data_IF_138148671761
#
_entry.id   IF_138148671761
#
_cell.length_a   1.000
_cell.length_b   1.000
_cell.length_c   1.000
_cell.angle_alpha   90.00
_cell.angle_beta   90.00
_cell.angle_gamma   90.00
#
_symmetry.space_group_name_H-M   'P 1'
#
loop_
_entity.id
_entity.type
_entity.pdbx_description
1 polymer ?
#
# COMPACT_ATOMS: atom_id res chain seq x y z
N UNK A 1 2.67 35.89 25.21
CA UNK A 1 2.00 34.37 24.58
C UNK A 1 2.16 34.42 22.88
N UNK A 2 3.08 34.20 22.81
CA UNK A 2 3.62 34.12 21.49
C UNK A 2 5.20 32.89 21.25
N UNK A 3 5.54 32.61 21.96
CA UNK A 3 6.67 31.49 22.11
C UNK A 3 6.67 30.65 21.78
N UNK A 4 5.54 29.90 22.78
CA UNK A 4 4.75 28.74 22.68
C UNK A 4 4.29 28.06 21.03
N UNK A 5 4.22 29.02 20.34
CA UNK A 5 3.29 28.80 19.32
C UNK A 5 4.63 28.43 17.96
N UNK A 6 5.56 29.08 18.13
CA UNK A 6 7.18 29.20 17.38
C UNK A 6 7.44 27.70 18.09
N UNK A 7 7.78 27.27 19.17
CA UNK A 7 7.73 26.12 19.36
C UNK A 7 7.20 24.72 19.41
N UNK A 8 5.93 24.62 19.25
CA UNK A 8 4.85 23.88 18.17
C UNK A 8 5.35 24.01 16.75
N UNK A 9 5.35 24.84 15.96
CA UNK A 9 5.56 25.16 14.96
C UNK A 9 7.13 24.57 14.32
N UNK A 10 8.27 24.42 15.07
CA UNK A 10 9.40 24.24 14.94
C UNK A 10 9.80 22.79 15.02
N UNK A 11 8.99 21.99 16.13
CA UNK A 11 8.99 20.85 16.68
C UNK A 11 7.96 19.82 15.19
N UNK A 12 6.79 20.52 15.20
CA UNK A 12 6.40 19.87 13.43
C UNK A 12 7.15 20.16 12.45
N UNK A 13 7.75 21.65 12.20
CA UNK A 13 9.02 20.72 10.81
C UNK A 13 9.95 19.83 11.48
N UNK A 14 10.09 19.40 12.79
CA UNK A 14 11.90 19.00 12.52
C UNK A 14 10.95 17.16 12.53
N UNK A 15 9.39 17.06 12.88
CA UNK A 15 9.12 15.92 12.38
C UNK A 15 8.25 15.27 11.42
N UNK A 16 8.18 16.67 10.40
CA UNK A 16 7.45 16.20 9.22
C UNK A 16 7.94 15.46 8.14
N UNK A 17 9.58 15.54 8.27
CA UNK A 17 10.25 14.17 7.12
C UNK A 17 9.88 12.53 7.89
N UNK A 18 9.95 12.39 9.11
CA UNK A 18 9.83 11.15 9.41
C UNK A 18 8.50 11.17 9.59
N UNK A 19 7.18 11.71 9.89
CA UNK A 19 5.94 11.63 9.65
C UNK A 19 5.46 11.13 8.43
N UNK A 20 5.96 11.99 7.25
CA UNK A 20 5.87 11.54 6.04
C UNK A 20 6.34 9.92 5.79
N UNK A 21 7.74 9.77 5.79
CA UNK A 21 8.84 8.56 5.69
C UNK A 21 7.72 7.46 6.27
N UNK A 22 7.45 7.63 7.69
CA UNK A 22 6.20 6.36 8.27
C UNK A 22 5.20 6.18 7.48
N UNK A 23 4.45 7.57 6.98
CA UNK A 23 3.38 7.03 6.03
C UNK A 23 3.29 6.46 4.76
N UNK A 24 4.58 6.53 4.09
CA UNK A 24 4.59 6.29 2.97
C UNK A 24 5.43 4.67 3.36
N UNK A 25 5.91 4.16 4.27
CA UNK A 25 6.07 2.73 4.71
C UNK A 25 4.98 2.12 4.97
N UNK A 26 3.89 2.80 5.51
CA UNK A 26 2.66 2.14 6.29
C UNK A 26 2.04 2.05 4.72
N UNK A 27 2.10 2.39 4.01
CA UNK A 27 1.22 2.37 2.75
C UNK A 27 1.91 1.76 1.96
N UNK A 28 2.94 1.37 1.70
CA UNK A 28 3.42 0.54 1.05
C UNK A 28 3.33 -1.03 1.73
N UNK A 29 3.40 -1.14 2.82
CA UNK A 29 3.85 -2.02 4.10
C UNK A 29 1.98 -2.98 3.98
N UNK A 30 1.01 -2.05 4.09
CA UNK A 30 -0.44 -2.44 3.93
C UNK A 30 -0.37 -3.36 2.56
N UNK A 31 -0.66 -2.93 1.18
CA UNK A 31 -0.48 -3.15 0.00
C UNK A 31 0.50 -5.18 0.28
N UNK A 32 1.63 -4.63 0.78
CA UNK A 32 2.37 -5.84 0.60
C UNK A 32 2.08 -6.93 0.98
N UNK A 33 1.81 -6.15 2.24
CA UNK A 33 0.92 -7.70 3.35
C UNK A 33 -0.13 -8.47 2.51
N UNK A 34 -1.08 -7.48 1.84
CA UNK A 34 -2.11 -7.84 1.13
C UNK A 34 -1.47 -9.23 0.28
N UNK A 35 -0.51 -8.65 -0.63
CA UNK A 35 -0.07 -9.69 -1.56
C UNK A 35 0.76 -10.65 -0.69
N UNK A 36 1.34 -10.81 0.22
CA UNK A 36 1.58 -11.86 1.04
C UNK A 36 0.84 -12.80 1.83
N UNK A 37 -0.40 -11.96 2.10
CA UNK A 37 -1.26 -13.04 2.52
C UNK A 37 -1.96 -13.60 1.29
N UNK A 38 -2.12 -13.39 -0.01
CA UNK A 38 -3.12 -13.43 -1.08
C UNK A 38 -1.51 -14.90 -1.60
N UNK A 39 -0.66 -14.42 -1.27
CA UNK A 39 0.43 -15.58 -1.86
C UNK A 39 0.11 -17.09 -1.15
N UNK A 40 0.43 -16.39 0.26
CA UNK A 40 -0.06 -17.79 1.43
C UNK A 40 -1.35 -18.55 0.90
N UNK A 41 -2.14 -17.85 0.80
CA UNK A 41 -3.92 -18.41 0.48
C UNK A 41 -3.76 -19.09 -0.88
N UNK A 42 -2.54 -19.01 -1.89
CA UNK A 42 -2.46 -19.69 -3.46
C UNK A 42 -2.17 -20.57 -2.85
N UNK A 43 -0.65 -20.56 -2.29
CA UNK A 43 -0.19 -21.70 -2.17
C UNK A 43 -0.43 -23.16 -0.72
N UNK A 44 -1.53 -22.36 -0.07
CA UNK A 44 -2.49 -23.16 0.30
C UNK A 44 -3.20 -24.40 -0.39
N UNK A 45 -4.08 -23.38 -1.05
CA UNK A 45 -4.82 -24.16 -2.02
C UNK A 45 -4.01 -25.02 -2.88
N UNK A 46 -3.12 -24.37 -3.36
CA UNK A 46 -2.18 -25.21 -4.75
C UNK A 46 -1.67 -26.71 -3.50
N UNK A 47 -1.89 -26.81 -2.05
CA UNK A 47 -0.85 -27.86 -1.36
C UNK A 47 0.80 -27.57 -1.50
N UNK A 48 1.07 -26.39 -1.71
CA UNK A 48 2.91 -26.14 -1.75
C UNK A 48 2.78 -25.40 -0.62
N UNK A 49 3.93 -26.69 0.09
CA UNK A 49 4.22 -26.84 1.42
C UNK A 49 5.56 -25.74 1.57
N UNK A 50 5.59 -25.20 1.08
CA UNK A 50 6.81 -23.75 0.91
C UNK A 50 6.46 -22.51 1.83
N UNK A 51 5.18 -22.73 2.49
CA UNK A 51 4.89 -21.78 3.44
C UNK A 51 4.19 -22.02 4.34
N UNK A 52 4.45 -23.53 4.79
CA UNK A 52 3.21 -24.08 5.75
C UNK A 52 4.06 -23.47 7.34
N UNK A 53 5.53 -23.70 7.46
CA UNK A 53 5.81 -23.53 8.48
C UNK A 53 6.04 -21.88 9.35
N UNK A 54 5.58 -21.86 10.46
CA UNK A 54 5.04 -20.32 11.05
C UNK A 54 6.59 -19.42 11.24
N UNK A 55 8.06 -19.77 10.86
CA UNK A 55 9.18 -19.60 11.45
C UNK A 55 9.46 -18.78 9.73
N UNK A 56 8.92 -19.74 8.54
CA UNK A 56 9.07 -19.13 7.49
C UNK A 56 8.05 -18.03 7.08
N UNK A 57 6.99 -17.89 7.21
CA UNK A 57 5.55 -16.65 7.85
C UNK A 57 6.30 -15.39 8.35
N UNK A 58 7.10 -15.78 9.38
CA UNK A 58 7.23 -14.51 10.22
C UNK A 58 8.57 -13.81 9.62
N UNK A 59 9.58 -14.77 9.02
CA UNK A 59 10.42 -14.47 8.17
C UNK A 59 10.21 -13.68 6.84
N UNK A 60 9.01 -14.14 6.33
CA UNK A 60 8.45 -13.16 4.65
C UNK A 60 8.04 -11.62 5.14
N UNK A 61 7.52 -12.03 6.19
CA UNK A 61 6.76 -10.52 7.08
C UNK A 61 7.88 -9.77 7.51
N UNK A 62 9.20 -10.28 8.23
CA UNK A 62 10.17 -9.46 8.54
C UNK A 62 10.78 -8.92 7.16
N UNK A 63 10.74 -9.82 6.41
CA UNK A 63 11.65 -9.30 4.61
C UNK A 63 11.07 -8.06 4.14
N UNK A 64 9.83 -8.08 4.05
CA UNK A 64 8.55 -7.50 3.81
C UNK A 64 8.51 -5.92 4.22
N UNK A 65 8.87 -6.55 5.59
CA UNK A 65 9.22 -4.79 6.22
C UNK A 65 10.39 -4.18 5.97
N UNK A 66 11.43 -4.95 6.03
CA UNK A 66 13.13 -4.67 5.81
C UNK A 66 12.99 -3.80 4.53
N UNK A 67 12.36 -4.67 3.31
CA UNK A 67 11.84 -4.17 2.21
C UNK A 67 11.18 -2.55 2.24
N UNK A 68 10.08 -2.46 2.92
CA UNK A 68 9.30 -1.19 2.98
C UNK A 68 9.92 0.01 3.30
N UNK A 69 10.76 -0.65 4.39
CA UNK A 69 11.43 1.04 5.32
C UNK A 69 12.59 1.10 4.36
N UNK A 70 13.19 -0.07 4.04
CA UNK A 70 14.87 0.32 3.46
C UNK A 70 14.17 0.88 1.77
N UNK A 71 13.31 0.80 1.06
CA UNK A 71 13.22 1.49 -0.46
C UNK A 71 12.60 3.16 -0.47
N UNK A 72 12.26 3.12 0.87
CA UNK A 72 11.93 4.76 0.81
C UNK A 72 13.15 5.19 1.91
N UNK A 73 13.56 4.93 2.50
CA UNK A 73 14.73 5.49 3.21
C UNK A 73 15.63 6.34 2.29
N UNK A 74 16.34 5.88 0.74
CA UNK A 74 16.89 7.01 0.13
C UNK A 74 15.88 8.39 -0.09
N UNK A 75 14.81 8.19 -0.04
CA UNK A 75 14.17 9.36 0.20
C UNK A 75 14.14 10.12 1.08
N UNK A 76 13.81 9.50 2.29
CA UNK A 76 14.08 10.14 3.38
C UNK A 76 15.46 11.16 3.55
N UNK A 77 16.51 10.18 3.46
CA UNK A 77 17.88 10.55 3.78
C UNK A 77 18.27 11.33 2.61
N UNK A 78 17.66 12.09 1.05
CA UNK A 78 17.75 13.32 0.29
C UNK A 78 17.05 14.29 0.50
N UNK A 79 16.15 14.24 1.69
CA UNK A 79 15.71 15.65 2.04
C UNK A 79 14.26 15.71 1.50
N UNK A 80 14.05 14.79 0.70
CA UNK A 80 12.45 14.58 -0.47
C UNK A 80 11.29 14.85 0.18
N UNK A 81 11.06 14.58 1.30
CA UNK A 81 10.29 14.48 2.01
C UNK A 81 9.75 15.79 3.07
N UNK A 82 8.87 16.76 2.01
CA UNK A 82 8.22 17.95 2.60
C UNK A 82 7.03 18.36 3.20
N UNK A 83 6.62 19.63 3.58
CA UNK A 83 5.74 19.83 4.33
C UNK A 83 4.75 20.39 2.66
N UNK A 84 3.18 20.00 2.67
CA UNK A 84 2.39 20.76 1.34
C UNK A 84 2.35 21.71 1.83
N UNK A 85 1.87 22.99 1.16
CA UNK A 85 2.18 24.07 1.62
C UNK A 85 0.55 24.73 1.67
N UNK A 86 -0.24 23.97 1.64
CA UNK A 86 -1.97 23.92 2.04
C UNK A 86 -2.44 22.93 3.54
N UNK A 87 -1.53 21.87 3.87
CA UNK A 87 -1.85 20.85 4.36
C UNK A 87 -0.71 20.66 5.62
N UNK A 88 -0.79 20.24 6.70
CA UNK A 88 -0.12 19.63 7.65
C UNK A 88 0.52 18.46 6.96
N UNK A 89 -0.26 17.80 6.06
CA UNK A 89 0.62 16.72 6.12
C UNK A 89 2.04 16.66 5.09
N UNK A 90 2.64 15.94 5.63
CA UNK A 90 4.18 15.62 4.68
C UNK A 90 4.40 14.57 4.08
N UNK A 91 4.67 14.64 3.01
CA UNK A 91 4.76 13.83 1.27
C UNK A 91 6.01 13.85 0.89
N UNK A 92 6.36 12.93 -0.16
CA UNK A 92 6.90 12.94 -1.67
C UNK A 92 7.04 14.66 -1.93
N UNK A 93 8.25 15.58 -2.14
CA UNK A 93 8.04 16.78 -2.44
C UNK A 93 7.38 16.59 -3.93
N UNK A 94 6.28 17.46 -4.04
CA UNK A 94 6.43 17.87 -5.09
C UNK A 94 6.97 18.06 -6.45
N UNK A 95 7.79 19.08 -5.61
CA UNK A 95 8.28 19.28 -7.09
C UNK A 95 9.66 18.19 -7.64
N UNK A 96 9.31 17.04 -7.13
CA UNK A 96 9.80 15.39 -7.68
C UNK A 96 8.84 14.73 -8.06
N UNK A 97 8.47 14.82 -9.28
CA UNK A 97 7.25 13.89 -9.29
C UNK A 97 7.92 12.58 -9.92
N UNK A 98 8.93 12.61 -10.24
CA UNK A 98 10.07 11.22 -10.53
C UNK A 98 9.54 10.25 -9.38
N UNK A 99 10.30 10.84 -8.08
CA UNK A 99 10.07 10.35 -6.96
C UNK A 99 8.78 9.66 -6.55
N UNK A 100 7.79 10.57 -7.02
CA UNK A 100 6.46 10.56 -6.27
C UNK A 100 5.72 9.29 -7.24
N UNK A 101 5.70 8.83 -8.56
CA UNK A 101 6.08 7.94 -10.13
C UNK A 101 6.46 6.62 -9.16
N UNK A 102 7.44 6.63 -9.08
CA UNK A 102 8.35 5.60 -8.72
C UNK A 102 7.91 4.87 -7.16
N UNK A 103 7.37 5.75 -6.54
CA UNK A 103 6.95 5.05 -5.04
C UNK A 103 5.60 4.68 -5.39
N UNK A 104 4.65 5.11 -6.17
CA UNK A 104 3.77 4.83 -6.17
C UNK A 104 3.78 3.72 -7.57
N UNK A 105 4.58 3.88 -8.30
CA UNK A 105 5.06 2.37 -9.32
C UNK A 105 5.00 0.74 -8.07
N UNK A 106 6.19 1.34 -6.94
CA UNK A 106 6.58 0.23 -6.66
C UNK A 106 5.58 -0.51 -4.99
N UNK A 107 4.69 0.98 -4.92
CA UNK A 107 3.39 0.30 -3.66
C UNK A 107 2.18 -0.31 -4.30
N UNK A 108 2.04 0.72 -5.25
CA UNK A 108 0.52 0.07 -5.94
C UNK A 108 0.80 -1.17 -7.02
N UNK A 109 1.36 -0.31 -8.08
CA UNK A 109 1.76 -1.41 -9.20
C UNK A 109 2.46 -2.67 -9.39
N UNK A 110 3.07 -2.72 -8.98
CA UNK A 110 3.83 -4.02 -8.30
C UNK A 110 2.96 -4.87 -7.68
N UNK A 111 2.41 -4.58 -6.62
CA UNK A 111 1.36 -5.21 -5.95
C UNK A 111 0.12 -6.19 -6.63
N UNK A 112 -0.71 -5.03 -7.68
CA UNK A 112 -1.70 -5.29 -8.51
C UNK A 112 -1.58 -6.67 -9.79
N UNK A 113 0.00 -6.33 -10.37
CA UNK A 113 0.10 -7.12 -11.27
C UNK A 113 0.43 -8.54 -10.31
N UNK A 114 1.26 -8.01 -9.11
CA UNK A 114 1.18 -9.63 -8.69
C UNK A 114 -0.01 -10.11 -8.14
N UNK A 115 -1.15 -9.43 -7.24
CA UNK A 115 -2.09 -10.00 -7.21
C UNK A 115 -3.22 -10.94 -8.25
N UNK A 116 -3.11 -10.26 -9.04
CA UNK A 116 -3.81 -10.29 -10.70
C UNK A 116 -3.29 -11.42 -11.80
N UNK A 117 -2.16 -11.47 -11.21
CA UNK A 117 -1.41 -12.64 -11.88
C UNK A 117 -1.56 -14.17 -11.02
N UNK A 118 -1.69 -14.09 -10.33
CA UNK A 118 -2.10 -15.31 -8.78
C UNK A 118 -3.68 -15.20 -8.87
N UNK A 119 -4.41 -14.21 -8.93
CA UNK A 119 -5.72 -14.40 -9.64
C UNK A 119 -6.65 -15.33 -10.87
N UNK A 120 -5.45 -14.83 -11.74
CA UNK A 120 -5.35 -15.45 -12.68
C UNK A 120 -5.06 -17.11 -13.12
N UNK A 121 -3.83 -17.08 -12.17
CA UNK A 121 -3.38 -18.72 -11.50
C UNK A 121 -4.51 -19.43 -11.02
N UNK A 122 -5.25 -18.69 -9.52
CA UNK A 122 -6.26 -19.30 -8.91
C UNK A 122 -7.54 -19.63 -10.32
N UNK A 123 -7.87 -19.04 -10.63
CA UNK A 123 -8.98 -19.34 -11.38
C UNK A 123 -8.99 -20.63 -12.35
N UNK A 124 -7.95 -20.46 -13.13
CA UNK A 124 -7.09 -21.67 -13.62
C UNK A 124 -7.38 -22.97 -12.76
N UNK A 125 -6.64 -22.94 -11.92
CA UNK A 125 -6.37 -24.17 -10.56
C UNK A 125 -8.10 -24.93 -10.30
N UNK A 126 -8.84 -23.71 -9.88
CA UNK A 126 -10.05 -24.31 -9.29
C UNK A 126 -10.84 -24.68 -10.51
N UNK A 127 -11.08 -24.79 -11.75
CA UNK A 127 -11.98 -25.10 -12.85
C UNK A 127 -11.21 -26.28 -12.84
N UNK A 128 -9.97 -26.57 -12.95
CA UNK A 128 -9.11 -27.70 -12.79
C UNK A 128 -9.69 -28.87 -12.01
N UNK A 129 -9.50 -28.16 -10.58
CA UNK A 129 -9.66 -28.80 -9.82
C UNK A 129 -11.32 -29.46 -9.28
N UNK A 130 -12.19 -28.89 -10.13
CA UNK A 130 -13.98 -28.85 -10.28
C UNK A 130 -14.40 -30.36 -10.62
N UNK A 131 -13.40 -30.77 -11.40
CA UNK A 131 -13.72 -31.52 -12.13
C UNK A 131 -12.99 -33.15 -11.42
N UNK A 132 -12.16 -32.58 -10.37
CA UNK A 132 -11.48 -34.34 -9.99
C UNK A 132 -11.31 -34.00 -8.39
N UNK A 133 -12.12 -33.04 -7.70
CA UNK A 133 -11.61 -32.89 -6.04
C UNK A 133 -13.51 -33.64 -5.48
N UNK A 134 -13.01 -34.04 -4.18
CA UNK A 134 -14.01 -34.85 -3.51
C UNK A 134 -14.64 -33.82 -3.06
N UNK A 135 -15.97 -33.56 -2.71
CA UNK A 135 -16.51 -32.86 -1.86
C UNK A 135 -16.01 -32.40 -1.13
N UNK A 136 -15.66 -32.61 0.10
CA UNK A 136 -14.86 -32.10 1.36
C UNK A 136 -14.05 -31.54 1.04
N UNK A 137 -12.81 -31.50 -0.27
CA UNK A 137 -11.72 -30.93 -0.51
C UNK A 137 -12.05 -29.50 -1.24
N UNK A 138 -13.26 -29.85 -2.24
CA UNK A 138 -13.70 -28.62 -2.79
C UNK A 138 -14.62 -27.36 -1.82
N UNK A 139 -14.83 -27.94 -0.60
CA UNK A 139 -15.46 -27.09 0.32
C UNK A 139 -14.49 -26.34 1.11
N UNK A 140 -13.00 -26.99 1.19
CA UNK A 140 -11.84 -26.51 1.76
C UNK A 140 -11.04 -25.62 1.01
N UNK A 141 -11.40 -25.89 -0.57
CA UNK A 141 -10.73 -24.65 -1.49
C UNK A 141 -11.47 -23.64 -1.82
N UNK A 142 -13.06 -23.96 -1.96
CA UNK A 142 -13.74 -23.04 -1.79
C UNK A 142 -13.94 -21.96 -0.80
N UNK A 143 -13.65 -21.94 0.85
CA UNK A 143 -12.97 -21.20 1.63
C UNK A 143 -12.31 -20.65 1.38
N UNK A 144 -11.29 -21.11 1.04
CA UNK A 144 -9.54 -20.36 1.08
C UNK A 144 -9.76 -19.08 -0.28
N UNK A 145 -10.40 -20.04 -1.15
CA UNK A 145 -10.93 -19.14 -2.56
C UNK A 145 -11.63 -17.70 -2.03
N UNK A 146 -12.72 -17.93 -1.13
CA UNK A 146 -13.50 -16.73 -0.38
C UNK A 146 -12.53 -15.64 0.17
N UNK A 147 -11.41 -16.54 1.02
CA UNK A 147 -10.45 -15.44 1.83
C UNK A 147 -9.93 -14.68 0.90
N UNK A 148 -9.36 -15.89 -0.17
CA UNK A 148 -8.18 -14.65 -1.31
C UNK A 148 -9.21 -13.84 -2.32
N UNK A 149 -10.38 -13.83 -2.16
CA UNK A 149 -11.17 -12.71 -3.16
C UNK A 149 -11.86 -11.68 -2.43
N UNK A 150 -12.00 -11.55 -0.87
CA UNK A 150 -11.67 -10.49 -0.38
C UNK A 150 -10.32 -9.78 -0.13
N UNK A 151 -9.55 -10.36 0.16
CA UNK A 151 -7.98 -10.25 0.25
C UNK A 151 -7.93 -8.89 -1.32
N UNK A 152 -8.29 -9.74 -2.77
CA UNK A 152 -8.27 -9.34 -3.57
C UNK A 152 -9.04 -7.88 -3.89
N UNK A 153 -10.43 -7.95 -3.43
CA UNK A 153 -10.88 -6.70 -3.29
C UNK A 153 -10.58 -5.28 -2.45
N UNK A 154 -9.88 -5.55 -1.14
CA UNK A 154 -9.08 -4.87 -0.29
C UNK A 154 -8.12 -4.31 -1.12
N UNK A 155 -7.13 -4.97 -1.54
CA UNK A 155 -6.40 -4.09 -2.46
C UNK A 155 -7.06 -3.50 -3.55
N UNK A 156 -7.82 -3.95 -3.92
CA UNK A 156 -8.33 -3.17 -5.74
C UNK A 156 -9.18 -2.24 -5.09
N UNK A 157 -9.83 -1.75 -3.83
CA UNK A 157 -10.03 -0.72 -3.05
C UNK A 157 -9.17 0.33 -2.83
N UNK A 158 -8.21 0.13 -2.18
CA UNK A 158 -6.82 0.68 -1.77
C UNK A 158 -6.55 1.16 -2.66
N UNK A 159 -6.53 0.61 -3.72
CA UNK A 159 -5.81 1.13 -4.85
C UNK A 159 -7.25 2.39 -5.89
N UNK A 160 -7.97 1.94 -5.75
CA UNK A 160 -9.04 2.96 -6.55
C UNK A 160 -9.24 4.05 -5.77
N UNK A 161 -8.71 4.47 -4.23
CA UNK A 161 -8.94 5.47 -3.58
C UNK A 161 -7.13 6.22 -3.88
N UNK A 162 -5.98 5.44 -3.78
CA UNK A 162 -5.24 5.93 -4.11
C UNK A 162 -4.63 6.11 -5.71
N UNK A 163 -5.28 5.56 -6.04
CA UNK A 163 -4.82 6.15 -7.89
C UNK A 163 -4.88 7.37 -8.12
N UNK A 164 -6.36 7.99 -7.96
CA UNK A 164 -6.66 9.87 -8.10
C UNK A 164 -6.01 10.23 -7.01
N UNK A 165 -5.67 10.07 -5.71
CA UNK A 165 -4.43 11.26 -5.12
C UNK A 165 -3.23 10.93 -5.61
N UNK A 166 -2.83 9.77 -6.52
CA UNK A 166 -1.36 10.26 -7.01
C UNK A 166 -1.68 10.99 -8.01
N UNK A 167 -2.63 10.67 -8.89
CA UNK A 167 -3.11 11.78 -10.40
C UNK A 167 -2.78 13.12 -9.80
N UNK A 168 -3.43 13.71 -8.80
CA UNK A 168 -3.86 14.71 -8.48
C UNK A 168 -2.27 15.76 -7.87
N UNK A 169 -1.78 14.78 -6.96
CA UNK A 169 -0.13 14.93 -6.85
C UNK A 169 1.03 15.26 -7.79
N UNK A 170 0.61 14.23 -8.64
CA UNK A 170 1.85 14.38 -9.82
C UNK A 170 1.33 15.53 -11.07
N UNK A 171 -0.49 15.91 -11.34
CA UNK A 171 -0.82 17.44 -11.53
C UNK A 171 -0.47 18.30 -11.09
N UNK A 172 -0.70 18.29 -9.52
CA UNK A 172 -0.12 19.55 -8.65
C UNK A 172 1.23 19.38 -8.98
N UNK A 173 2.32 18.60 -9.57
CA UNK A 173 3.73 18.80 -9.45
C UNK A 173 3.94 19.62 -10.69
N UNK A 174 2.87 19.20 -11.98
CA UNK A 174 3.20 19.94 -13.40
C UNK A 174 2.82 21.01 -12.96
N UNK A 175 1.58 21.68 -12.73
CA UNK A 175 0.70 22.83 -13.17
C UNK A 175 0.14 23.55 -11.11
N UNK A 176 1.37 23.73 -10.84
CA UNK A 176 1.63 24.68 -9.79
C UNK A 176 0.12 25.60 -9.17
N UNK A 177 -0.44 26.23 -10.33
CA UNK A 177 -1.46 27.36 -10.11
C UNK A 177 -2.71 26.85 -10.19
N UNK A 178 -3.06 25.15 -10.44
CA UNK A 178 -4.72 24.78 -10.71
C UNK A 178 -5.10 24.32 -9.50
N UNK A 179 -4.76 23.68 -8.77
CA UNK A 179 -5.15 23.02 -7.97
C UNK A 179 -5.79 23.71 -6.66
N UNK A 180 -7.28 23.31 -6.85
CA UNK A 180 -7.87 24.21 -5.44
C UNK A 180 -7.88 23.12 -4.02
N UNK A 181 -7.49 23.69 -3.18
CA UNK A 181 -7.16 23.15 -1.72
C UNK A 181 -8.20 22.33 -1.14
N UNK A 182 -9.50 22.58 -1.49
CA UNK A 182 -10.23 21.85 -1.15
C UNK A 182 -10.44 20.70 -1.62
N UNK A 183 -10.30 20.30 -2.81
CA UNK A 183 -10.00 18.38 -3.42
C UNK A 183 -8.99 18.24 -2.94
N UNK A 184 -7.63 18.78 -2.69
CA UNK A 184 -6.69 18.03 -2.33
C UNK A 184 -7.12 17.47 -1.20
N UNK A 185 -7.78 18.52 0.23
CA UNK A 185 -8.01 18.04 1.40
C UNK A 185 -9.17 16.66 1.84
N UNK A 186 -10.45 16.80 0.76
CA UNK A 186 -11.13 15.62 0.51
C UNK A 186 -10.07 14.53 0.26
N UNK A 187 -9.53 14.20 -0.97
CA UNK A 187 -8.59 13.37 -1.44
C UNK A 187 -7.82 12.51 -0.40
N UNK A 188 -7.40 13.60 0.82
CA UNK A 188 -6.35 12.86 1.56
C UNK A 188 -7.71 12.35 2.58
N UNK A 189 -8.01 13.05 2.83
CA UNK A 189 -9.25 12.75 3.65
C UNK A 189 -9.75 10.77 3.89
N UNK A 190 -10.33 11.31 2.69
CA UNK A 190 -10.35 10.16 1.90
C UNK A 190 -9.37 8.60 1.78
N UNK A 191 -8.00 8.96 1.34
CA UNK A 191 -6.90 8.28 1.36
C UNK A 191 -6.61 7.75 3.33
N UNK A 192 -6.67 8.68 4.08
CA UNK A 192 -6.68 8.23 5.61
C UNK A 192 -7.73 7.53 6.32
N UNK A 193 -8.91 7.40 5.88
CA UNK A 193 -10.03 7.31 6.42
C UNK A 193 -9.96 5.57 5.88
N UNK A 194 -9.92 5.69 4.83
CA UNK A 194 -9.99 4.34 4.05
C UNK A 194 -8.89 3.11 4.72
N UNK A 195 -7.32 3.72 5.12
CA UNK A 195 -6.62 3.46 5.77
C UNK A 195 -7.16 2.79 6.48
N UNK A 196 -7.77 3.82 7.33
CA UNK A 196 -8.10 3.32 9.02
C UNK A 196 -9.53 2.48 9.29
N UNK A 197 -10.27 2.70 8.25
CA UNK A 197 -11.32 1.78 8.36
C UNK A 197 -10.80 -0.08 8.08
N UNK A 198 -9.61 0.19 7.37
CA UNK A 198 -9.09 -1.20 7.01
C UNK A 198 -8.41 -1.43 7.85
N UNK A 199 -7.85 -1.10 9.13
CA UNK A 199 -7.16 -1.50 10.29
C UNK A 199 -8.17 -1.71 11.62
#
# INVERSE_FOLDING_TARGET
MFLWDYECITNAELFCPLRGYIHHVGIASIHHSLVLQAIQKYCRIKNIKILDSSPRKICLVFGQWIFDFGYILPIYLTNNISKLPFDNACLISISRPDLLFSSGVVAFFVSDIIMAVLYRRLIKFVRQASQKANANQMQKINRDVAVFRRITLLNFELVILGIPALIVLIVAAIHIEILPKDIFRILLLFLNTAVLLML
#
